data_IF_796323589735
#
_entry.id   IF_796323589735
#
_cell.length_a   1.000
_cell.length_b   1.000
_cell.length_c   1.000
_cell.angle_alpha   90.00
_cell.angle_beta   90.00
_cell.angle_gamma   90.00
#
_symmetry.space_group_name_H-M   'P 1'
#
loop_
_entity.id
_entity.type
_entity.pdbx_description
1 polymer ?
#
# COMPACT_ATOMS: atom_id res chain seq x y z
N UNK A 1 -56.07 -29.58 -27.09
CA UNK A 1 -54.98 -29.47 -26.07
C UNK A 1 -54.02 -29.33 -26.15
N UNK A 2 -53.43 -30.90 -26.36
CA UNK A 2 -51.80 -31.39 -26.59
C UNK A 2 -50.91 -30.17 -27.26
N UNK A 3 -51.12 -29.77 -28.47
CA UNK A 3 -50.34 -28.77 -29.09
C UNK A 3 -49.89 -27.29 -28.01
N UNK A 4 -50.98 -26.89 -26.59
CA UNK A 4 -50.34 -26.13 -25.76
C UNK A 4 -49.80 -26.51 -25.02
N UNK A 5 -49.39 -27.92 -24.45
CA UNK A 5 -48.59 -28.29 -23.30
C UNK A 5 -46.93 -28.35 -23.98
N UNK A 6 -46.80 -28.67 -25.41
CA UNK A 6 -45.88 -28.65 -25.85
C UNK A 6 -44.98 -27.53 -25.86
N UNK A 7 -46.16 -26.50 -26.21
CA UNK A 7 -45.47 -25.03 -26.14
C UNK A 7 -44.95 -24.40 -25.06
N UNK A 8 -45.74 -25.01 -24.03
CA UNK A 8 -45.40 -24.57 -22.28
C UNK A 8 -43.94 -25.15 -22.40
N UNK A 9 -43.63 -26.77 -22.35
CA UNK A 9 -42.19 -27.43 -22.41
C UNK A 9 -41.18 -26.78 -23.15
N UNK A 10 -41.66 -26.47 -23.96
CA UNK A 10 -40.12 -26.13 -25.10
C UNK A 10 -40.07 -24.37 -24.29
N UNK A 11 -40.87 -23.34 -24.11
CA UNK A 11 -40.84 -22.29 -23.23
C UNK A 11 -40.15 -22.22 -22.08
N UNK A 12 -40.18 -23.14 -20.82
CA UNK A 12 -39.57 -23.37 -19.59
C UNK A 12 -38.36 -24.41 -20.10
N UNK A 13 -37.99 -24.82 -20.96
CA UNK A 13 -36.61 -25.48 -21.44
C UNK A 13 -35.78 -25.00 -22.20
N UNK A 14 -36.25 -23.71 -22.72
CA UNK A 14 -35.58 -22.48 -23.24
C UNK A 14 -35.29 -21.57 -22.22
N UNK A 15 -35.51 -21.11 -21.29
CA UNK A 15 -35.69 -20.33 -19.91
C UNK A 15 -34.89 -20.92 -19.06
N UNK A 16 -35.11 -22.24 -19.13
CA UNK A 16 -34.02 -23.35 -18.55
C UNK A 16 -32.61 -23.24 -19.00
N UNK A 17 -32.31 -22.95 -20.38
CA UNK A 17 -30.92 -23.09 -20.86
C UNK A 17 -31.00 -21.75 -20.91
N UNK A 18 -31.41 -20.03 -20.97
CA UNK A 18 -31.06 -19.30 -20.42
C UNK A 18 -30.52 -18.88 -18.97
N UNK A 19 -30.85 -19.20 -17.80
CA UNK A 19 -29.95 -19.59 -16.85
C UNK A 19 -28.52 -20.27 -16.65
N UNK A 20 -27.62 -20.57 -18.08
CA UNK A 20 -26.95 -20.96 -18.40
C UNK A 20 -25.56 -20.00 -17.87
N UNK A 21 -25.40 -20.32 -16.52
CA UNK A 21 -23.97 -19.90 -15.91
C UNK A 21 -23.08 -18.88 -16.41
N UNK A 22 -23.90 -17.49 -15.70
CA UNK A 22 -23.42 -16.64 -15.41
C UNK A 22 -22.19 -16.07 -14.18
N UNK A 23 -21.74 -17.52 -14.16
CA UNK A 23 -20.75 -17.66 -13.17
C UNK A 23 -19.39 -17.12 -13.49
N UNK A 24 -19.59 -15.51 -13.27
CA UNK A 24 -18.52 -14.68 -13.59
C UNK A 24 -17.87 -14.80 -12.20
N UNK A 25 -16.24 -14.48 -12.56
CA UNK A 25 -15.60 -14.22 -11.14
C UNK A 25 -16.08 -13.07 -10.38
N UNK A 26 -16.01 -12.99 -9.17
CA UNK A 26 -16.82 -12.31 -8.36
C UNK A 26 -15.96 -11.09 -8.64
N UNK A 27 -17.07 -9.90 -8.62
CA UNK A 27 -17.00 -8.65 -9.01
C UNK A 27 -15.97 -8.12 -7.99
N UNK A 28 -14.73 -7.84 -8.29
CA UNK A 28 -14.01 -6.98 -6.79
C UNK A 28 -14.08 -5.47 -7.14
N UNK A 29 -14.97 -4.80 -6.14
CA UNK A 29 -15.52 -3.80 -5.56
C UNK A 29 -13.88 -2.91 -4.92
N UNK A 30 -14.19 -1.62 -5.16
CA UNK A 30 -13.05 -1.01 -4.56
C UNK A 30 -12.53 -0.85 -2.98
N UNK A 31 -11.75 -1.18 -2.39
CA UNK A 31 -11.90 -1.13 -1.06
C UNK A 31 -12.38 0.47 -0.38
N UNK A 32 -12.93 -0.12 0.92
CA UNK A 32 -13.90 1.04 1.16
C UNK A 32 -13.48 2.62 1.54
N UNK A 33 -11.81 2.50 1.79
CA UNK A 33 -10.94 3.49 2.42
C UNK A 33 -10.19 4.35 0.94
N UNK A 34 -10.48 3.74 -0.17
CA UNK A 34 -9.97 4.33 -1.45
C UNK A 34 -10.42 5.59 -1.93
N UNK A 35 -11.45 5.72 -0.90
CA UNK A 35 -12.35 7.47 -1.10
C UNK A 35 -11.39 8.01 -0.65
N UNK A 36 -10.50 8.01 0.48
CA UNK A 36 -9.91 8.75 1.60
C UNK A 36 -7.81 8.83 1.13
N UNK A 37 -7.57 7.60 0.75
CA UNK A 37 -6.33 7.60 -0.64
C UNK A 37 -6.75 7.81 -2.25
N UNK A 38 -6.72 9.34 -2.25
CA UNK A 38 -6.60 9.92 -3.84
C UNK A 38 -6.07 9.17 -4.69
N UNK A 39 -4.55 8.58 -4.02
CA UNK A 39 -3.79 7.48 -5.25
C UNK A 39 -4.30 6.85 -5.48
N UNK A 40 -4.50 5.81 -4.42
CA UNK A 40 -5.83 4.02 -4.48
C UNK A 40 -6.51 4.58 -5.26
N UNK A 41 -7.46 5.41 -4.98
CA UNK A 41 -8.46 5.79 -5.89
C UNK A 41 -7.91 5.85 -7.60
N UNK A 42 -6.82 6.71 -8.03
CA UNK A 42 -6.36 6.72 -9.47
C UNK A 42 -5.52 5.41 -9.53
N UNK A 43 -5.20 4.77 -9.15
CA UNK A 43 -4.58 3.55 -9.43
C UNK A 43 -5.56 2.10 -10.07
N UNK A 44 -6.95 2.44 -8.76
CA UNK A 44 -8.26 2.08 -9.15
C UNK A 44 -8.84 2.27 -10.41
N UNK A 45 -9.24 3.89 -11.20
CA UNK A 45 -9.57 3.79 -12.30
C UNK A 45 -8.47 3.34 -13.35
N UNK A 46 -7.17 3.64 -12.96
CA UNK A 46 -6.16 2.81 -14.19
C UNK A 46 -6.19 1.47 -14.57
N UNK A 47 -6.88 0.93 -13.43
CA UNK A 47 -6.59 -0.38 -13.33
C UNK A 47 -8.11 -0.80 -14.20
N UNK A 48 -9.02 -0.55 -13.30
CA UNK A 48 -10.45 -0.61 -14.09
C UNK A 48 -11.06 -0.17 -15.22
N UNK A 49 -10.49 1.07 -15.85
CA UNK A 49 -10.77 1.71 -16.90
C UNK A 49 -10.11 2.11 -17.81
N UNK A 50 -8.35 2.44 -17.59
CA UNK A 50 -7.71 2.38 -18.93
C UNK A 50 -6.75 0.69 -19.34
N UNK A 51 -7.35 -0.40 -18.01
CA UNK A 51 -7.23 -1.74 -18.13
C UNK A 51 -5.29 -1.51 -18.30
N UNK A 52 -4.40 -0.97 -16.92
CA UNK A 52 -3.37 -1.12 -17.33
C UNK A 52 -3.07 -0.82 -15.45
N UNK A 53 -1.92 -2.46 -15.18
CA UNK A 53 -1.10 -1.98 -14.32
C UNK A 53 0.34 -1.69 -14.13
N UNK A 54 0.21 -0.26 -13.64
CA UNK A 54 1.74 -0.04 -13.53
C UNK A 54 2.76 -0.82 -12.60
N UNK A 55 3.82 -0.85 -12.82
CA UNK A 55 5.02 -1.41 -12.67
C UNK A 55 5.86 -0.97 -11.37
N UNK A 56 6.83 -1.74 -10.58
CA UNK A 56 8.23 -0.91 -9.84
C UNK A 56 8.64 -0.01 -10.59
N UNK A 57 8.96 0.19 -11.97
CA UNK A 57 9.84 0.98 -13.16
C UNK A 57 8.75 1.54 -13.80
N UNK A 58 7.96 1.71 -13.63
CA UNK A 58 6.88 2.78 -14.01
C UNK A 58 7.30 4.21 -13.64
N UNK A 59 7.36 5.34 -14.47
CA UNK A 59 8.17 6.60 -14.16
C UNK A 59 6.73 7.22 -12.83
N UNK A 60 7.12 7.84 -11.84
CA UNK A 60 6.53 8.22 -10.61
C UNK A 60 5.04 9.56 -11.71
N UNK A 61 3.84 9.52 -11.37
CA UNK A 61 2.66 10.09 -12.24
C UNK A 61 1.63 9.64 -11.33
N UNK A 62 1.21 10.55 -10.37
CA UNK A 62 0.59 10.70 -9.82
C UNK A 62 -1.52 10.97 -10.03
N UNK A 63 -0.98 11.00 -11.43
CA UNK A 63 -2.15 11.60 -12.10
C UNK A 63 -2.80 10.18 -12.04
N UNK A 64 -2.24 8.81 -12.38
CA UNK A 64 -2.85 7.41 -12.72
C UNK A 64 -2.06 6.68 -11.23
N UNK A 65 -2.21 7.72 -10.18
CA UNK A 65 -2.05 7.19 -8.55
C UNK A 65 -0.61 6.52 -8.53
N UNK A 66 0.68 6.58 -9.49
CA UNK A 66 1.72 5.92 -9.59
C UNK A 66 2.41 6.84 -8.32
N UNK A 67 2.85 6.53 -7.22
CA UNK A 67 3.77 7.01 -6.41
C UNK A 67 4.98 6.23 -5.76
N UNK A 68 5.80 6.84 -4.85
CA UNK A 68 6.94 6.34 -4.24
C UNK A 68 6.00 4.95 -3.34
N UNK A 69 5.23 5.67 -2.87
CA UNK A 69 4.31 4.31 -2.19
C UNK A 69 3.87 2.52 -2.69
N UNK A 70 2.57 3.21 -3.95
CA UNK A 70 2.76 2.47 -4.85
C UNK A 70 4.14 1.04 -5.22
N UNK A 71 4.83 1.99 -5.67
CA UNK A 71 6.16 1.35 -5.91
C UNK A 71 7.48 0.17 -5.20
N UNK A 72 6.87 0.50 -3.35
CA UNK A 72 7.42 0.00 -2.51
C UNK A 72 6.63 -0.90 -1.99
N UNK A 73 5.22 -0.60 -1.69
CA UNK A 73 3.82 -1.42 -2.16
C UNK A 73 4.35 -2.72 -2.71
N UNK A 74 4.97 -3.03 -3.93
CA UNK A 74 4.75 -3.68 -5.15
C UNK A 74 6.89 -4.46 -4.95
N UNK A 75 7.26 -3.97 -4.26
CA UNK A 75 8.73 -4.29 -4.15
C UNK A 75 8.41 -5.16 -3.05
N UNK A 76 8.22 -4.72 -1.57
CA UNK A 76 8.13 -5.35 -0.30
C UNK A 76 6.81 -6.38 -0.31
N UNK A 77 5.76 -6.30 -0.88
CA UNK A 77 4.66 -6.97 -0.34
C UNK A 77 3.93 -7.58 -1.85
N UNK A 78 3.98 -7.24 -2.82
CA UNK A 78 3.32 -7.27 -4.05
C UNK A 78 2.89 -8.61 -4.70
N UNK A 79 4.46 -9.45 -4.19
CA UNK A 79 4.75 -10.97 -4.63
C UNK A 79 3.95 -11.68 -3.25
N UNK A 80 4.16 -11.36 -2.46
CA UNK A 80 3.14 -12.17 -1.00
C UNK A 80 1.61 -11.61 -1.12
N UNK A 81 1.40 -10.36 -1.67
CA UNK A 81 -0.12 -10.20 -1.81
C UNK A 81 -0.59 -10.83 -2.92
N UNK A 82 0.45 -11.18 -4.12
CA UNK A 82 -0.32 -12.13 -5.82
C UNK A 82 -0.50 -13.61 -5.46
N UNK A 83 0.83 -14.08 -4.13
CA UNK A 83 0.03 -14.96 -4.22
C UNK A 83 -0.80 -15.42 -3.18
N UNK A 84 -1.18 -14.52 -2.43
CA UNK A 84 -2.91 -15.01 -1.32
C UNK A 84 -4.01 -14.70 -2.73
N UNK A 85 -3.99 -14.04 -3.81
CA UNK A 85 -4.81 -13.46 -4.65
C UNK A 85 -5.05 -14.53 -5.63
N UNK A 86 -3.73 -15.37 -5.95
CA UNK A 86 -4.12 -16.43 -6.70
C UNK A 86 -3.90 -17.93 -6.52
N UNK A 87 -4.60 -17.93 -5.06
CA UNK A 87 -5.11 -18.74 -4.11
C UNK A 87 -6.50 -18.61 -4.10
N UNK A 88 -7.22 -17.50 -3.81
CA UNK A 88 -8.13 -16.92 -4.00
C UNK A 88 -8.67 -16.82 -4.95
N UNK A 89 -8.27 -16.75 -6.39
CA UNK A 89 -8.65 -17.05 -7.31
C UNK A 89 -8.90 -18.33 -8.19
N UNK A 90 -7.91 -19.72 -7.67
CA UNK A 90 -7.70 -20.77 -7.85
C UNK A 90 -9.12 -21.34 -7.13
N UNK A 91 -9.36 -21.17 -5.47
CA UNK A 91 -10.24 -21.53 -4.74
C UNK A 91 -11.85 -21.35 -5.35
N UNK A 92 -12.14 -19.94 -6.31
CA UNK A 92 -12.84 -19.44 -6.87
C UNK A 92 -12.92 -20.50 -8.27
N UNK A 93 -12.10 -20.49 -8.78
CA UNK A 93 -12.23 -21.28 -10.27
C UNK A 93 -12.56 -23.07 -9.74
N UNK A 94 -12.07 -23.32 -9.00
CA UNK A 94 -12.13 -24.73 -8.66
C UNK A 94 -13.88 -25.08 -8.16
N UNK A 95 -14.30 -24.18 -7.23
CA UNK A 95 -15.54 -24.12 -6.31
C UNK A 95 -16.77 -23.64 -8.29
N UNK A 96 -16.48 -22.63 -8.64
CA UNK A 96 -17.51 -22.15 -9.67
C UNK A 96 -17.51 -21.70 -10.73
N UNK A 97 -16.11 -21.38 -11.31
CA UNK A 97 -16.24 -20.84 -12.92
C UNK A 97 -15.83 -22.03 -13.70
N UNK A 98 -14.59 -22.81 -12.89
CA UNK A 98 -14.21 -24.22 -13.78
C UNK A 98 -13.28 -23.88 -14.64
N UNK A 99 -13.06 -22.53 -15.31
CA UNK A 99 -11.82 -22.21 -16.17
C UNK A 99 -10.60 -21.94 -15.58
N UNK A 100 -9.29 -22.20 -16.40
CA UNK A 100 -8.38 -22.35 -16.03
C UNK A 100 -8.10 -20.41 -16.66
N UNK A 101 -7.58 -19.71 -15.74
CA UNK A 101 -7.16 -18.47 -16.31
C UNK A 101 -5.75 -17.88 -16.30
N UNK A 102 -4.87 -18.90 -16.21
CA UNK A 102 -3.04 -19.03 -16.26
C UNK A 102 -2.79 -17.78 -15.82
N UNK A 103 -3.18 -16.70 -15.23
CA UNK A 103 -2.58 -15.39 -14.97
C UNK A 103 -0.98 -15.62 -14.30
N UNK A 104 -0.99 -16.09 -13.52
CA UNK A 104 -0.33 -16.69 -11.91
C UNK A 104 1.58 -15.82 -12.76
N UNK A 105 1.92 -16.66 -13.96
CA UNK A 105 3.08 -16.77 -13.90
C UNK A 105 3.63 -14.99 -14.90
N UNK A 106 2.44 -14.79 -16.20
CA UNK A 106 2.41 -12.98 -16.55
C UNK A 106 2.71 -12.02 -14.67
N UNK A 107 1.67 -12.34 -14.02
CA UNK A 107 1.89 -11.29 -12.97
C UNK A 107 3.28 -11.43 -12.26
N UNK A 108 3.79 -12.91 -12.02
CA UNK A 108 5.26 -12.86 -11.22
C UNK A 108 6.50 -12.30 -11.81
N UNK A 109 5.97 -12.87 -13.21
CA UNK A 109 7.09 -12.26 -14.17
C UNK A 109 7.03 -10.36 -14.02
N UNK A 110 5.97 -10.36 -14.06
CA UNK A 110 6.07 -8.95 -14.46
C UNK A 110 6.44 -7.85 -12.51
N UNK A 111 6.06 -8.77 -11.67
CA UNK A 111 6.33 -7.63 -10.28
C UNK A 111 8.19 -8.42 -9.64
N UNK A 112 8.55 -9.29 -10.60
CA UNK A 112 9.90 -9.43 -9.94
C UNK A 112 10.72 -8.21 -10.54
N UNK A 113 11.81 -8.12 -9.74
CA UNK A 113 13.14 -7.37 -9.91
C UNK A 113 13.56 -6.78 -11.58
N UNK A 114 13.39 -8.33 -12.44
CA UNK A 114 14.28 -8.30 -13.25
C UNK A 114 13.29 -7.58 -14.37
N UNK A 115 12.00 -7.45 -14.09
CA UNK A 115 10.72 -7.35 -15.12
C UNK A 115 11.37 -5.74 -15.86
N UNK A 116 11.52 -5.81 -17.32
CA UNK A 116 11.61 -4.00 -17.88
C UNK A 116 10.55 -3.74 -18.52
N UNK A 117 8.98 -4.47 -17.91
CA UNK A 117 7.88 -3.95 -18.26
C UNK A 117 7.55 -2.49 -17.26
N UNK A 118 7.32 -1.54 -17.78
CA UNK A 118 7.01 -0.22 -16.87
C UNK A 118 5.09 -0.55 -16.00
N UNK A 119 4.35 -1.03 -17.50
CA UNK A 119 3.17 -1.10 -17.61
C UNK A 119 2.47 -2.87 -17.30
N UNK A 120 1.75 -3.58 -17.04
CA UNK A 120 1.11 -4.38 -17.89
C UNK A 120 -0.29 -4.55 -18.08
N UNK A 121 -0.51 -4.33 -19.35
CA UNK A 121 -2.06 -4.61 -20.00
C UNK A 121 -2.48 -5.37 -18.83
N UNK A 122 -3.61 -5.31 -18.77
CA UNK A 122 -4.78 -6.36 -18.04
C UNK A 122 -6.12 -6.44 -18.66
N UNK A 123 -6.59 -6.83 -19.76
CA UNK A 123 -7.36 -6.99 -20.19
C UNK A 123 -8.38 -8.09 -20.30
N UNK A 124 -8.06 -9.16 -19.68
CA UNK A 124 -8.82 -10.25 -19.36
C UNK A 124 -9.29 -10.46 -17.70
N UNK A 125 -10.33 -11.34 -17.69
CA UNK A 125 -11.50 -11.17 -16.62
C UNK A 125 -10.54 -11.65 -15.60
N UNK A 126 -9.53 -12.29 -15.70
CA UNK A 126 -8.57 -13.46 -14.37
C UNK A 126 -7.19 -12.07 -13.99
N UNK A 127 -7.00 -11.56 -15.15
CA UNK A 127 -6.07 -9.94 -15.24
C UNK A 127 -6.73 -9.05 -14.62
N UNK A 128 -8.06 -8.66 -14.99
CA UNK A 128 -8.81 -7.81 -14.12
C UNK A 128 -9.37 -7.87 -12.59
N UNK A 129 -9.46 -9.03 -12.47
CA UNK A 129 -9.84 -9.33 -10.96
C UNK A 129 -8.03 -9.42 -10.03
N UNK A 130 -7.14 -9.73 -10.96
CA UNK A 130 -5.42 -10.00 -9.75
C UNK A 130 -5.01 -8.64 -9.77
N UNK A 131 -5.50 -7.97 -10.69
CA UNK A 131 -4.94 -6.16 -10.93
C UNK A 131 -5.69 -5.37 -9.81
N UNK A 132 -7.14 -5.92 -9.59
CA UNK A 132 -8.32 -4.71 -8.71
C UNK A 132 -7.72 -5.22 -7.58
N UNK A 133 -7.56 -6.93 -7.16
CA UNK A 133 -7.07 -7.45 -5.52
C UNK A 133 -6.00 -6.35 -5.13
N UNK A 134 -4.63 -6.58 -6.47
CA UNK A 134 -3.59 -6.12 -6.14
C UNK A 134 -4.00 -4.42 -5.60
N UNK A 135 -4.57 -3.72 -6.19
CA UNK A 135 -4.90 -2.49 -5.50
C UNK A 135 -5.14 -2.23 -4.06
N UNK A 136 -6.44 -3.16 -4.13
CA UNK A 136 -7.10 -3.12 -2.75
C UNK A 136 -6.08 -3.59 -1.57
N UNK A 137 -5.35 -4.60 -1.89
CA UNK A 137 -3.86 -5.01 -0.91
C UNK A 137 -2.96 -3.64 -0.26
N UNK A 138 -2.89 -2.99 -1.61
CA UNK A 138 -2.32 -1.68 -1.38
C UNK A 138 -2.97 -0.71 -0.48
N UNK A 139 -4.22 -0.12 -0.92
CA UNK A 139 -4.77 0.39 0.11
C UNK A 139 -4.80 -0.17 1.88
N UNK A 140 -5.19 -1.06 2.00
CA UNK A 140 -5.47 -2.16 3.06
C UNK A 140 -3.84 -2.14 3.69
N UNK A 141 -2.77 -2.36 3.52
CA UNK A 141 -1.68 -2.12 3.08
C UNK A 141 -1.26 -0.53 4.23
N UNK A 142 -1.82 0.08 3.36
CA UNK A 142 -1.24 1.82 4.30
C UNK A 142 -2.15 2.46 5.06
N UNK A 143 -3.28 1.50 5.07
CA UNK A 143 -4.36 1.80 6.40
C UNK A 143 -3.50 1.36 7.59
N UNK A 144 -3.23 -0.16 7.30
CA UNK A 144 -2.79 -1.01 8.77
C UNK A 144 -1.24 0.15 8.82
N UNK A 145 -0.43 0.50 8.42
CA UNK A 145 0.86 1.36 8.21
C UNK A 145 0.14 3.01 9.99
N UNK A 146 -0.75 3.35 8.63
CA UNK A 146 -1.55 5.00 9.34
C UNK A 146 -2.08 4.04 10.50
N UNK A 147 -2.82 3.58 10.69
CA UNK A 147 -3.31 2.88 12.27
C UNK A 147 -2.38 2.68 13.40
N UNK A 148 -1.29 2.04 12.81
CA UNK A 148 0.32 1.51 13.45
C UNK A 148 0.55 2.90 14.28
N UNK A 149 0.63 3.58 13.12
CA UNK A 149 1.45 5.40 13.17
C UNK A 149 0.15 6.47 14.54
N UNK A 150 -1.01 6.15 14.13
CA UNK A 150 -1.67 7.04 14.89
C UNK A 150 -2.18 6.08 16.60
N UNK A 151 -1.71 4.90 16.38
CA UNK A 151 -1.88 3.95 17.86
C UNK A 151 -0.62 4.63 18.86
N UNK A 152 0.06 4.31 18.49
CA UNK A 152 1.73 4.79 18.95
C UNK A 152 1.99 6.35 19.15
N UNK A 153 1.33 7.19 18.72
CA UNK A 153 1.22 8.51 18.98
C UNK A 153 0.35 8.66 20.36
N UNK A 154 -1.11 8.26 20.11
CA UNK A 154 -1.60 7.97 21.29
C UNK A 154 -1.30 6.99 22.71
N UNK A 155 -0.57 6.13 22.33
CA UNK A 155 0.11 5.26 23.27
C UNK A 155 1.37 6.19 24.40
N UNK A 156 2.19 7.18 23.12
CA UNK A 156 3.16 8.06 23.80
C UNK A 156 2.62 9.30 24.58
N UNK A 157 1.07 9.58 23.85
CA UNK A 157 1.02 11.06 24.58
C UNK A 157 0.17 10.39 25.74
N UNK A 158 -0.59 9.09 26.34
CA UNK A 158 -0.80 8.44 27.46
C UNK A 158 0.42 8.34 28.56
N UNK A 159 1.38 7.83 28.30
CA UNK A 159 3.00 7.85 28.60
C UNK A 159 3.66 8.79 29.10
N UNK A 160 3.07 10.38 28.46
CA UNK A 160 4.10 11.25 28.86
C UNK A 160 2.52 12.35 29.23
N UNK A 161 1.57 11.72 29.78
CA UNK A 161 0.61 12.44 30.80
C UNK A 161 1.12 11.29 32.46
N UNK A 162 0.82 10.21 32.30
CA UNK A 162 1.43 9.38 33.26
C UNK A 162 2.80 10.17 34.05
N UNK A 163 3.52 10.75 33.21
CA UNK A 163 5.12 10.67 33.41
C UNK A 163 5.30 12.06 34.14
N UNK A 164 3.87 13.02 33.60
CA UNK A 164 3.73 14.74 34.17
C UNK A 164 2.86 14.37 35.79
N UNK A 165 1.94 13.17 35.72
CA UNK A 165 1.21 13.22 36.84
C UNK A 165 2.13 12.16 38.00
N UNK A 166 2.87 11.42 37.48
CA UNK A 166 4.04 11.20 38.55
C UNK A 166 5.31 11.81 39.02
N UNK A 167 5.69 12.64 37.70
CA UNK A 167 6.44 13.99 38.28
C UNK A 167 5.82 15.03 39.41
N UNK A 168 4.74 15.25 39.45
CA UNK A 168 4.00 16.10 39.90
C UNK A 168 3.79 16.24 41.87
N UNK A 169 4.44 15.28 42.44
CA UNK A 169 3.70 15.08 43.80
C UNK A 169 5.31 15.00 44.83
N UNK A 170 6.05 15.77 44.22
CA UNK A 170 7.08 16.22 45.03
C UNK A 170 7.47 17.38 44.83
N UNK A 171 6.66 18.53 45.25
CA UNK A 171 6.95 19.72 45.60
C UNK A 171 5.91 20.47 46.59
N UNK A 172 6.34 20.11 48.42
CA UNK A 172 5.73 20.76 49.23
C UNK A 172 6.35 20.73 50.61
N UNK A 173 6.63 22.47 51.03
CA UNK A 173 7.47 23.03 51.95
C UNK A 173 8.91 22.62 52.72
N UNK A 174 9.80 22.52 53.01
CA UNK A 174 10.03 24.25 53.67
C UNK A 174 10.45 24.46 55.16
N UNK A 175 10.79 24.93 55.70
CA UNK A 175 12.32 25.58 55.00
C UNK A 175 13.83 24.59 55.96
N UNK A 176 15.04 24.63 56.85
CA UNK A 176 15.81 25.85 57.14
C UNK A 176 16.75 25.56 56.83
N UNK A 177 17.89 26.52 57.40
CA UNK A 177 19.08 25.78 57.54
C UNK A 177 20.51 26.39 57.92
N UNK A 178 20.73 28.12 57.15
CA UNK A 178 21.37 29.06 57.90
C UNK A 178 22.97 28.56 57.53
N UNK A 179 23.72 30.04 57.77
CA UNK A 179 25.73 30.92 57.48
C UNK A 179 26.17 30.44 56.05
N UNK A 180 26.24 31.62 55.24
CA UNK A 180 27.07 32.89 55.25
C UNK A 180 28.85 31.73 55.14
N UNK A 181 29.07 32.58 53.84
CA UNK A 181 30.27 33.69 53.11
C UNK A 181 31.72 32.60 52.18
N UNK A 182 32.05 32.93 51.03
CA UNK A 182 32.94 32.71 50.44
C UNK A 182 32.94 33.58 48.81
N UNK A 183 33.58 34.61 48.44
CA UNK A 183 33.80 35.54 47.52
C UNK A 183 34.90 34.75 46.40
N UNK A 184 34.17 34.39 44.98
CA UNK A 184 34.75 34.94 43.60
C UNK A 184 35.63 33.88 43.37
N UNK A 185 35.34 33.08 42.17
CA UNK A 185 36.62 33.40 41.19
C UNK A 185 35.87 34.12 39.64
N UNK A 186 36.08 34.86 38.72
CA UNK A 186 35.73 35.02 37.57
C UNK A 186 36.37 34.65 36.47
N UNK A 187 36.47 33.29 35.87
CA UNK A 187 37.34 33.12 34.69
C UNK A 187 36.26 32.76 33.56
N UNK A 188 35.07 33.30 32.93
CA UNK A 188 35.94 33.98 31.51
C UNK A 188 36.12 32.28 30.68
N UNK A 189 35.81 33.22 29.57
CA UNK A 189 35.57 31.89 28.55
C UNK A 189 36.45 31.51 27.99
N UNK A 190 36.44 30.38 27.29
CA UNK A 190 38.03 29.76 26.14
C UNK A 190 37.16 29.31 24.76
N UNK A 191 37.25 29.85 23.69
CA UNK A 191 36.47 29.39 22.48
C UNK A 191 37.20 28.79 21.32
N UNK A 192 37.58 27.35 21.66
CA UNK A 192 38.80 26.55 21.03
C UNK A 192 38.08 25.79 20.29
N UNK A 193 38.13 24.82 18.80
CA UNK A 193 38.64 25.61 17.91
C UNK A 193 37.81 25.65 17.07
N UNK A 194 37.18 26.42 15.31
CA UNK A 194 37.01 26.28 14.29
C UNK A 194 38.15 26.18 13.19
N UNK A 195 37.21 25.34 11.78
CA UNK A 195 38.19 26.11 10.71
C UNK A 195 39.35 25.01 10.15
N UNK A 196 39.19 24.62 8.66
CA UNK A 196 39.78 23.93 7.79
C UNK A 196 39.07 22.89 7.09
N UNK A 197 38.64 23.23 6.04
CA UNK A 197 38.51 24.07 4.88
C UNK A 197 40.18 24.35 4.74
N UNK A 198 40.34 24.07 3.16
CA UNK A 198 39.17 23.83 1.72
C UNK A 198 40.18 23.46 0.93
N UNK A 199 39.70 23.02 -0.40
CA UNK A 199 40.46 23.66 -1.60
C UNK A 199 40.78 22.28 -2.13
N UNK A 200 40.37 21.88 -3.52
CA UNK A 200 40.52 21.89 -4.86
C UNK A 200 42.05 21.42 -5.37
N UNK A 201 42.73 21.13 -6.58
CA UNK A 201 41.98 20.62 -7.95
C UNK A 201 43.11 19.76 -8.61
N UNK A 202 43.41 19.83 -9.73
CA UNK A 202 42.18 20.22 -11.08
C UNK A 202 42.54 19.01 -12.02
N UNK A 203 41.73 19.22 -13.15
CA UNK A 203 41.25 19.09 -14.15
C UNK A 203 42.55 18.23 -15.03
N UNK A 204 41.63 17.52 -15.82
CA UNK A 204 42.03 16.89 -17.38
C UNK A 204 43.83 16.01 -17.56
N UNK A 205 43.27 15.40 -18.14
CA UNK A 205 43.49 15.33 -20.25
C UNK A 205 43.19 14.33 -21.12
N UNK A 206 42.89 14.36 -22.28
CA UNK A 206 41.86 13.53 -23.07
C UNK A 206 42.91 12.49 -23.63
N UNK A 207 42.95 11.51 -24.38
CA UNK A 207 43.35 11.58 -25.94
C UNK A 207 42.24 10.09 -26.59
N UNK A 208 41.83 10.45 -27.65
CA UNK A 208 41.67 9.43 -28.59
C UNK A 208 40.91 8.24 -28.34
#
# INVERSE_FOLDING_TARGET
MTKMLNLITILVGITSLVSGVMCVLPHVMPHELMQYDHNAGRLWNTVTNMKMLPGVRHTLNYEVGVTARWHHFLQEHGNTALNNILADLNHYVQEVDRRDYNVGPRFRKFLSANSKAQVLPVSERGEQYVARRLVNAFADTWQQHHAAQQQAAWQAELDAIEHEESGGVMSGSEEEGDTATGPGQVVQAERSQRAGSASAGPSRRNQS
#
